data_IF_009747398648
#
_entry.id   IF_009747398648
#
_cell.length_a   1.000
_cell.length_b   1.000
_cell.length_c   1.000
_cell.angle_alpha   90.00
_cell.angle_beta   90.00
_cell.angle_gamma   90.00
#
_symmetry.space_group_name_H-M   'P 1'
#
loop_
_entity.id
_entity.type
_entity.pdbx_description
1 polymer ?
#
# COMPACT_ATOMS: atom_id res chain seq x y z
N UNK A 1 2.70 14.25 -2.91
CA UNK A 1 3.69 13.17 -2.60
C UNK A 1 4.43 12.87 -4.15
N UNK A 2 5.57 12.36 -3.69
CA UNK A 2 6.70 12.24 -4.85
C UNK A 2 6.93 10.80 -5.21
N UNK A 3 7.17 9.76 -4.24
CA UNK A 3 7.05 8.31 -4.05
C UNK A 3 5.87 7.80 -3.79
N UNK A 4 5.47 6.70 -4.49
CA UNK A 4 4.42 5.91 -3.94
C UNK A 4 4.78 4.45 -4.74
N UNK A 5 4.87 3.65 -3.47
CA UNK A 5 5.26 2.07 -4.09
C UNK A 5 3.44 1.19 -3.59
N UNK A 6 3.63 0.55 -4.77
CA UNK A 6 2.29 -0.59 -5.15
C UNK A 6 3.05 -1.72 -5.50
N UNK A 7 2.37 -2.71 -3.93
CA UNK A 7 2.85 -4.19 -4.27
C UNK A 7 1.58 -4.76 -3.88
N UNK A 8 1.72 -5.78 -5.36
CA UNK A 8 0.84 -6.95 -5.35
C UNK A 8 1.01 -7.77 -6.36
N UNK A 9 0.87 -9.24 -6.40
CA UNK A 9 1.13 -9.63 -7.07
C UNK A 9 0.63 -10.07 -8.68
N UNK A 10 -0.54 -9.41 -8.85
CA UNK A 10 -0.80 -8.94 -10.10
C UNK A 10 -0.63 -7.67 -10.93
N UNK A 11 -0.33 -8.26 -12.15
CA UNK A 11 0.50 -6.90 -13.26
C UNK A 11 -1.07 -5.66 -13.04
N UNK A 12 -2.14 -6.75 -13.31
CA UNK A 12 -3.80 -6.31 -13.50
C UNK A 12 -3.72 -5.65 -12.36
N UNK A 13 -3.87 -6.20 -10.90
CA UNK A 13 -4.21 -5.40 -9.90
C UNK A 13 -3.16 -4.13 -9.82
N UNK A 14 -1.96 -4.17 -9.90
CA UNK A 14 -0.90 -2.83 -10.07
C UNK A 14 -1.29 -1.90 -10.70
N UNK A 15 -1.79 -2.43 -12.13
CA UNK A 15 -2.66 -1.04 -13.26
C UNK A 15 -3.46 -0.91 -13.13
N UNK A 16 -5.05 -1.53 -12.24
CA UNK A 16 -6.13 -0.47 -11.73
C UNK A 16 -5.55 0.28 -10.68
N UNK A 17 -5.06 0.02 -9.42
CA UNK A 17 -4.91 0.85 -8.56
C UNK A 17 -3.76 2.19 -9.09
N UNK A 18 -2.92 1.89 -9.68
CA UNK A 18 -2.35 2.84 -10.73
C UNK A 18 -3.33 4.44 -11.09
N UNK A 19 -3.85 3.15 -12.02
CA UNK A 19 -5.14 3.90 -12.67
C UNK A 19 -5.70 5.25 -11.65
N UNK A 20 -6.36 4.01 -10.45
CA UNK A 20 -6.86 5.15 -9.62
C UNK A 20 -6.20 6.20 -9.32
N UNK A 21 -5.12 6.20 -9.04
CA UNK A 21 -4.00 7.10 -8.08
C UNK A 21 -4.20 7.87 -9.36
N UNK A 22 -3.80 7.92 -10.52
CA UNK A 22 -4.10 8.53 -11.63
C UNK A 22 -4.99 10.00 -11.48
N UNK A 23 -6.39 9.65 -11.34
CA UNK A 23 -7.31 9.79 -11.54
C UNK A 23 -7.60 10.58 -10.50
N UNK A 24 -7.06 10.12 -9.20
CA UNK A 24 -7.16 11.11 -7.73
C UNK A 24 -6.23 12.20 -7.70
N UNK A 25 -5.51 12.40 -8.92
CA UNK A 25 -4.55 13.88 -8.98
C UNK A 25 -3.22 13.63 -8.25
N UNK A 26 -3.04 11.90 -8.21
CA UNK A 26 -1.60 11.44 -7.86
C UNK A 26 -0.51 11.25 -9.06
N UNK A 27 -0.97 11.07 -10.25
CA UNK A 27 -0.40 10.58 -11.49
C UNK A 27 1.15 11.06 -11.55
N UNK A 28 1.32 12.59 -11.05
CA UNK A 28 2.95 13.09 -11.32
C UNK A 28 3.97 12.69 -10.23
N UNK A 29 3.37 11.63 -8.85
CA UNK A 29 3.99 10.93 -8.12
C UNK A 29 4.95 10.03 -9.19
N UNK A 30 5.97 9.58 -8.66
CA UNK A 30 6.42 8.49 -9.09
C UNK A 30 5.90 7.32 -8.17
N UNK A 31 5.46 6.64 -8.89
CA UNK A 31 4.56 5.29 -9.08
C UNK A 31 5.45 4.14 -9.27
N UNK A 32 5.96 3.34 -8.16
CA UNK A 32 6.91 2.34 -8.28
C UNK A 32 6.13 0.58 -7.57
N UNK A 33 6.24 -0.03 -8.86
CA UNK A 33 5.47 -1.35 -8.46
C UNK A 33 6.33 -2.33 -7.84
N UNK A 34 5.82 -3.61 -7.14
CA UNK A 34 6.22 -4.38 -6.39
C UNK A 34 5.36 -6.12 -7.04
N UNK A 35 6.13 -6.94 -6.98
CA UNK A 35 5.24 -7.97 -7.09
C UNK A 35 5.40 -8.86 -5.33
N UNK A 36 5.73 -8.60 -4.45
CA UNK A 36 5.65 -8.78 -3.65
C UNK A 36 6.41 -8.62 -2.17
N UNK A 37 6.33 -8.95 -1.08
CA UNK A 37 6.86 -8.23 -0.19
C UNK A 37 8.19 -7.58 0.10
N UNK A 38 8.76 -8.60 -0.53
CA UNK A 38 10.60 -8.58 -0.43
C UNK A 38 10.97 -7.52 -1.19
N UNK A 39 10.25 -7.42 -2.05
CA UNK A 39 10.85 -6.41 -3.36
C UNK A 39 10.39 -5.21 -3.38
N UNK A 40 9.06 -4.82 -2.56
CA UNK A 40 8.84 -4.05 -1.73
C UNK A 40 9.50 -3.22 -0.89
N UNK A 41 10.07 -4.04 -0.10
CA UNK A 41 11.06 -3.54 1.49
C UNK A 41 12.04 -3.31 -0.06
N UNK A 42 12.54 -3.91 -0.20
CA UNK A 42 13.77 -3.58 -0.96
C UNK A 42 14.02 -2.12 -1.69
N UNK A 43 12.50 -1.78 -2.39
CA UNK A 43 12.36 -0.62 -3.23
C UNK A 43 12.03 0.86 -1.98
N UNK A 44 11.20 0.04 -0.62
CA UNK A 44 11.37 1.06 0.35
C UNK A 44 12.79 1.82 0.85
N UNK A 45 13.68 1.09 0.89
CA UNK A 45 14.87 1.16 1.91
C UNK A 45 15.75 1.95 0.44
N UNK A 46 15.61 1.63 -0.65
CA UNK A 46 16.20 2.43 -1.88
C UNK A 46 16.52 4.18 -1.65
N UNK A 47 15.01 4.56 -1.66
CA UNK A 47 14.58 5.90 -1.74
C UNK A 47 13.35 6.01 -1.05
N UNK A 48 13.20 7.34 -0.39
CA UNK A 48 12.27 7.77 0.73
C UNK A 48 10.86 7.78 -0.20
N UNK A 49 9.95 7.53 0.52
CA UNK A 49 8.37 6.75 -0.32
C UNK A 49 7.81 7.43 1.09
N UNK A 50 6.44 7.89 0.18
CA UNK A 50 5.22 9.15 0.91
C UNK A 50 4.42 7.92 1.35
N UNK A 51 3.91 6.70 0.62
CA UNK A 51 2.85 6.08 0.65
C UNK A 51 3.10 4.75 0.15
N UNK A 52 2.93 3.21 0.79
CA UNK A 52 2.90 2.36 0.13
C UNK A 52 1.39 1.69 0.37
N UNK A 53 1.22 0.87 -1.05
CA UNK A 53 -0.09 0.26 -1.19
C UNK A 53 0.06 -1.28 -0.91
N UNK A 54 -0.21 -1.86 -0.61
CA UNK A 54 0.20 -3.46 -0.17
C UNK A 54 -0.88 -4.06 -0.24
N UNK A 55 -1.34 -5.72 -1.18
CA UNK A 55 -2.12 -6.35 -1.37
C UNK A 55 -1.66 -7.14 0.19
N UNK A 56 -2.73 -8.28 0.72
CA UNK A 56 -2.05 -8.77 1.87
C UNK A 56 -1.60 -10.13 1.37
N UNK A 57 -2.55 -10.97 0.29
CA UNK A 57 -1.61 -12.06 0.04
C UNK A 57 -1.02 -12.25 -1.15
N UNK A 58 0.42 -12.44 -0.78
CA UNK A 58 1.84 -12.48 -2.11
C UNK A 58 2.42 -13.44 -1.74
N UNK A 59 3.29 -13.91 -2.72
CA UNK A 59 4.07 -15.18 -2.78
C UNK A 59 5.63 -13.98 -2.42
N UNK A 60 6.46 -15.30 -1.45
CA UNK A 60 7.86 -14.57 -1.13
C UNK A 60 7.77 -14.05 0.09
N UNK A 61 7.01 -13.03 0.52
CA UNK A 61 6.10 -12.13 1.75
C UNK A 61 5.36 -11.69 1.50
N UNK A 62 4.27 -11.70 2.35
CA UNK A 62 3.36 -11.53 2.44
C UNK A 62 2.64 -9.96 2.64
N UNK A 63 1.73 -9.25 2.64
CA UNK A 63 1.87 -7.94 3.34
C UNK A 63 1.39 -7.86 4.78
N UNK A 64 1.21 -8.67 5.47
CA UNK A 64 1.25 -8.15 6.97
C UNK A 64 2.69 -8.65 7.61
N UNK A 65 3.45 -9.32 6.83
CA UNK A 65 5.04 -9.82 7.21
C UNK A 65 5.42 -8.36 6.71
N UNK A 66 5.31 -7.81 5.57
CA UNK A 66 5.97 -6.16 4.84
C UNK A 66 5.52 -5.09 6.24
N UNK A 67 4.37 -5.01 6.76
CA UNK A 67 3.86 -4.17 7.03
C UNK A 67 4.84 -3.98 8.49
N UNK A 68 4.75 -5.41 9.53
CA UNK A 68 5.56 -5.47 10.17
C UNK A 68 7.44 -5.37 10.26
N UNK A 69 7.82 -5.29 9.14
CA UNK A 69 8.80 -4.93 8.82
C UNK A 69 9.43 -3.66 8.70
N UNK A 70 8.28 -2.97 7.95
CA UNK A 70 7.87 -1.44 8.05
C UNK A 70 8.38 -0.54 9.22
N UNK A 71 7.21 -1.08 10.12
CA UNK A 71 6.85 -0.56 11.35
C UNK A 71 7.68 -0.74 12.55
N UNK A 72 8.70 -1.87 11.86
CA UNK A 72 10.22 -1.89 13.06
C UNK A 72 11.30 -1.39 13.01
N UNK A 73 11.21 -0.57 11.50
CA UNK A 73 12.32 -0.13 10.29
C UNK A 73 12.19 1.34 11.48
N UNK A 74 13.25 1.95 11.86
CA UNK A 74 13.18 2.98 12.27
C UNK A 74 13.16 4.08 11.18
N UNK A 75 13.43 4.06 10.19
CA UNK A 75 13.64 4.69 9.41
C UNK A 75 12.16 4.58 8.69
N UNK A 76 11.72 3.08 8.67
CA UNK A 76 10.14 3.58 7.62
C UNK A 76 8.94 3.57 8.53
N UNK A 77 9.01 3.31 9.56
CA UNK A 77 7.87 3.28 10.91
C UNK A 77 7.04 4.70 10.46
N UNK A 78 7.45 5.43 10.19
CA UNK A 78 6.21 6.85 9.67
C UNK A 78 5.24 6.20 8.51
N UNK A 79 6.19 5.41 7.63
CA UNK A 79 5.59 5.57 6.41
C UNK A 79 3.97 4.83 6.30
N UNK A 80 2.80 5.50 5.73
CA UNK A 80 1.44 5.51 5.73
C UNK A 80 1.77 3.93 5.08
N UNK A 81 1.14 2.58 5.30
CA UNK A 81 0.64 1.82 4.93
C UNK A 81 -0.89 1.29 4.58
N UNK A 82 -1.52 1.51 3.32
CA UNK A 82 -2.97 1.14 2.78
C UNK A 82 -3.17 -0.08 2.33
N UNK A 83 -3.63 -1.12 3.32
CA UNK A 83 -3.90 -2.50 2.54
C UNK A 83 -4.98 -2.51 1.74
N UNK A 84 -5.13 -3.10 0.40
CA UNK A 84 -5.80 -3.32 -0.33
C UNK A 84 -5.76 -5.00 -0.73
N UNK A 85 -6.96 -5.57 0.19
CA UNK A 85 -6.89 -7.12 -0.14
C UNK A 85 -8.46 -7.30 -0.67
N UNK A 86 -8.64 -8.18 -1.66
CA UNK A 86 -9.92 -9.07 -1.56
C UNK A 86 -10.13 -10.30 -0.43
N UNK A 87 -9.52 -10.61 0.56
CA UNK A 87 -9.42 -11.54 1.49
C UNK A 87 -9.64 -10.58 2.91
N UNK A 88 -10.44 -9.25 3.10
CA UNK A 88 -10.21 -8.67 4.22
C UNK A 88 -12.06 -8.66 4.84
N UNK A 89 -12.08 -9.16 6.09
CA UNK A 89 -12.95 -9.26 7.30
C UNK A 89 -12.68 -7.87 8.34
N UNK A 90 -13.85 -7.68 8.95
CA UNK A 90 -13.43 -7.00 10.03
C UNK A 90 -12.70 -7.39 11.30
N UNK A 91 -12.55 -8.57 11.28
CA UNK A 91 -11.45 -8.97 12.92
C UNK A 91 -9.70 -8.65 11.80
N UNK A 92 -9.90 -9.30 10.48
CA UNK A 92 -8.40 -9.05 10.24
C UNK A 92 -7.91 -7.81 9.90
N UNK A 93 -8.84 -6.65 9.70
CA UNK A 93 -8.67 -5.22 9.52
C UNK A 93 -8.62 -4.91 11.00
N UNK A 94 -9.15 -5.24 11.76
CA UNK A 94 -7.95 -4.88 13.39
C UNK A 94 -7.16 -5.17 13.45
N UNK A 95 -7.19 -6.48 13.14
CA UNK A 95 -5.43 -7.23 13.11
C UNK A 95 -4.27 -6.20 12.57
N UNK A 96 -4.58 -6.03 10.82
CA UNK A 96 -4.17 -5.28 10.30
C UNK A 96 -3.68 -3.88 11.43
N UNK A 97 -4.40 -3.06 11.47
CA UNK A 97 -4.68 -1.76 12.02
C UNK A 97 -3.48 -2.01 13.41
N UNK A 98 -3.95 -2.87 14.60
CA UNK A 98 -3.30 -2.69 15.46
C UNK A 98 -1.79 -3.08 15.50
N UNK A 99 -1.36 -3.89 14.17
CA UNK A 99 -0.03 -3.56 13.81
C UNK A 99 0.79 -2.34 12.90
N UNK A 100 -0.01 -1.58 12.50
CA UNK A 100 -0.21 -0.19 12.04
C UNK A 100 -0.07 0.68 11.16
N UNK A 101 -1.27 -0.82 10.41
CA UNK A 101 -1.44 -0.08 9.01
C UNK A 101 -2.94 0.82 9.08
N UNK A 102 -1.89 2.05 8.11
CA UNK A 102 -3.09 3.33 7.54
C UNK A 102 -3.91 2.93 7.86
N UNK A 103 -4.53 1.95 6.99
CA UNK A 103 -6.50 1.74 6.66
C UNK A 103 -6.12 0.48 5.49
N UNK A 104 -7.66 -0.36 6.22
CA UNK A 104 -7.39 -1.20 5.21
C UNK A 104 -8.91 -1.22 4.17
N UNK A 105 -8.24 -1.57 2.69
CA UNK A 105 -9.86 -1.82 1.59
C UNK A 105 -9.74 -2.96 1.14
N UNK A 106 -11.02 -3.38 0.52
CA UNK A 106 -11.31 -4.07 -0.23
C UNK A 106 -11.62 -4.40 -1.24
N UNK A 107 -10.87 -4.88 -1.99
CA UNK A 107 -10.61 -5.05 -3.49
C UNK A 107 -12.20 -5.31 -4.57
N UNK A 108 -13.14 -4.76 -5.37
CA UNK A 108 -12.41 -3.83 -6.11
C UNK A 108 -12.25 -2.65 -5.42
N UNK A 109 -11.44 -1.71 -5.54
CA UNK A 109 -11.11 -0.27 -4.88
C UNK A 109 -11.99 0.48 -6.24
N UNK A 110 -12.44 1.74 -6.08
CA UNK A 110 -12.60 2.84 -6.95
C UNK A 110 -12.06 4.11 -6.84
N UNK A 111 -11.86 5.06 -7.75
CA UNK A 111 -11.02 6.05 -7.06
C UNK A 111 -11.83 6.86 -6.24
N UNK A 112 -12.74 6.67 -5.73
CA UNK A 112 -13.56 7.67 -4.85
C UNK A 112 -13.20 7.37 -3.91
N UNK A 113 -13.53 5.97 -3.32
CA UNK A 113 -13.53 5.19 -2.08
C UNK A 113 -11.61 4.96 -1.84
N UNK A 114 -10.38 5.35 -2.78
CA UNK A 114 -9.02 5.50 -2.44
C UNK A 114 -8.74 6.57 -2.29
N UNK A 115 -9.38 7.85 -2.58
CA UNK A 115 -9.61 9.30 -3.10
C UNK A 115 -9.35 9.71 -0.60
N UNK A 116 -11.01 9.39 -0.33
CA UNK A 116 -11.59 8.92 0.57
C UNK A 116 -10.26 8.66 1.67
N UNK A 117 -9.62 7.23 1.50
CA UNK A 117 -8.88 7.17 2.09
C UNK A 117 -8.01 7.98 2.39
N UNK A 118 -7.31 8.31 1.18
CA UNK A 118 -5.58 8.99 1.50
C UNK A 118 -5.93 10.48 1.46
N UNK A 119 -7.57 10.90 2.20
CA UNK A 119 -7.58 12.80 2.08
C UNK A 119 -6.47 12.94 3.29
N UNK A 120 -6.64 12.78 4.50
CA UNK A 120 -6.06 13.13 5.04
C UNK A 120 -4.53 13.51 5.02
N UNK A 121 -3.70 12.29 3.90
CA UNK A 121 -2.71 12.05 3.97
C UNK A 121 -2.32 13.47 2.08
N UNK A 122 -2.88 13.89 1.27
CA UNK A 122 -3.12 14.57 0.28
C UNK A 122 -3.77 15.85 0.04
N UNK A 123 -4.16 16.16 1.53
CA UNK A 123 -5.25 17.56 1.53
C UNK A 123 -4.59 18.32 2.12
#
# INVERSE_FOLDING_TARGET
MNRIVIADDSATARMFIRRCLEIIGLGEATLVEAENGREALSLLKEEDTDLLLTDLNMPVMDGATLLKWVKSSPRLHDLPVLVITSAGNPAKEQELKALGAFGVLNKPVSPAVLRDALQSLIS
#
